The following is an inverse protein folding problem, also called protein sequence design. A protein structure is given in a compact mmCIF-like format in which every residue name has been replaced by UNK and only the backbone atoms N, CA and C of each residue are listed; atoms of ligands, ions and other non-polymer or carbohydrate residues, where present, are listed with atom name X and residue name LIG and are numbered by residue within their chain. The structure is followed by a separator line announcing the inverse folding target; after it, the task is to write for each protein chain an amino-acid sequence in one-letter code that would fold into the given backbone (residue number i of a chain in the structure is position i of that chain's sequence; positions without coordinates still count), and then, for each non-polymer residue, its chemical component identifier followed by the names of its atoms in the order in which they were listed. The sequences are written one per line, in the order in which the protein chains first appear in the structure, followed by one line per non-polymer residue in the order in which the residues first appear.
data_IF_170787842450
#
_entry.id   IF_170787842450
#
_cell.length_a   1.000
_cell.length_b   1.000
_cell.length_c   1.000
_cell.angle_alpha   90.00
_cell.angle_beta   90.00
_cell.angle_gamma   90.00
#
_symmetry.space_group_name_H-M   'P 1'
#
loop_
_entity.id
_entity.type
_entity.pdbx_description
1 polymer ?
#
# COMPACT_ATOMS: atom_id res chain seq x y z
N UNK A 1 -0.86 -5.48 16.08
CA UNK A 1 -1.41 -3.73 16.17
C UNK A 1 -2.81 -3.66 15.32
N UNK A 2 -3.94 -2.79 15.97
CA UNK A 2 -4.93 -2.71 15.28
C UNK A 2 -4.64 -1.77 13.87
N UNK A 3 -4.46 -2.77 12.63
CA UNK A 3 -4.58 -1.91 11.28
C UNK A 3 -5.88 -0.73 11.34
N UNK A 4 -6.48 -1.41 11.74
CA UNK A 4 -8.00 -0.18 11.46
C UNK A 4 -7.73 0.94 12.05
N UNK A 5 -7.17 0.97 13.29
CA UNK A 5 -7.36 2.18 14.48
C UNK A 5 -5.86 3.01 13.33
N UNK A 6 -5.47 2.45 12.88
CA UNK A 6 -4.07 3.38 12.32
C UNK A 6 -4.53 3.92 10.75
N UNK A 7 -5.23 2.99 9.84
CA UNK A 7 -5.77 3.50 8.88
C UNK A 7 -6.98 4.75 9.06
N UNK A 8 -7.47 4.40 10.47
CA UNK A 8 -8.68 5.75 10.90
C UNK A 8 -8.12 7.16 11.23
N UNK A 9 -6.72 7.27 12.13
CA UNK A 9 -5.88 8.22 12.02
C UNK A 9 -5.33 8.78 11.20
N UNK A 10 -4.79 8.17 10.02
CA UNK A 10 -3.86 8.47 9.01
C UNK A 10 -5.34 9.42 8.07
N UNK A 11 -6.45 8.66 7.68
CA UNK A 11 -7.67 8.81 6.91
C UNK A 11 -7.56 9.93 7.15
N UNK A 12 -8.15 10.50 8.24
CA UNK A 12 -8.89 11.43 8.95
C UNK A 12 -8.16 12.62 8.67
N UNK A 13 -6.79 12.80 8.99
CA UNK A 13 -5.61 13.80 9.01
C UNK A 13 -5.44 14.28 7.35
N UNK A 14 -5.66 12.96 6.62
CA UNK A 14 -5.44 12.92 5.19
C UNK A 14 -6.50 13.44 4.38
N UNK A 15 -7.83 13.52 4.63
CA UNK A 15 -8.57 13.48 3.67
C UNK A 15 -9.72 14.37 4.51
N UNK A 16 -9.78 14.74 5.96
CA UNK A 16 -10.66 15.52 6.60
C UNK A 16 -12.06 15.16 6.92
N UNK A 17 -11.97 13.57 6.69
CA UNK A 17 -13.44 12.99 6.69
C UNK A 17 -13.44 12.55 8.02
N UNK A 18 -14.62 12.65 9.06
CA UNK A 18 -15.06 12.36 10.08
C UNK A 18 -14.80 11.21 10.58
N UNK A 19 -14.17 10.58 11.62
CA UNK A 19 -13.89 9.22 12.06
C UNK A 19 -14.76 8.37 12.02
N UNK A 20 -16.48 8.72 12.07
CA UNK A 20 -17.57 7.83 12.09
C UNK A 20 -18.06 7.67 10.67
N UNK A 21 -17.47 8.56 9.81
CA UNK A 21 -18.19 8.32 8.26
C UNK A 21 -16.47 7.29 8.03
N UNK A 22 -15.17 7.35 8.11
CA UNK A 22 -14.49 6.48 8.03
C UNK A 22 -14.56 4.89 8.52
N UNK A 23 -14.97 5.32 9.75
CA UNK A 23 -15.88 3.79 10.23
C UNK A 23 -16.77 3.26 9.18
N UNK A 24 -17.67 3.58 8.92
CA UNK A 24 -18.94 2.97 7.68
C UNK A 24 -17.76 2.73 6.35
N UNK A 25 -17.00 3.37 6.28
CA UNK A 25 -16.54 3.21 5.15
C UNK A 25 -15.64 1.70 4.86
N UNK A 26 -15.06 1.64 6.30
CA UNK A 26 -14.45 0.28 6.79
C UNK A 26 -15.13 -0.66 6.58
N UNK A 27 -16.33 -0.71 7.15
CA UNK A 27 -17.63 -1.98 7.40
C UNK A 27 -18.36 -1.95 5.66
N UNK A 28 -18.28 -1.28 4.80
CA UNK A 28 -18.73 -1.43 3.65
C UNK A 28 -17.34 -2.09 2.71
N UNK A 29 -15.84 -1.55 2.74
CA UNK A 29 -15.29 -2.09 2.36
C UNK A 29 -15.19 -4.03 2.74
N UNK A 30 -15.22 -4.09 3.88
CA UNK A 30 -15.73 -5.48 4.73
C UNK A 30 -16.56 -6.65 4.01
N UNK A 31 -18.06 -5.77 3.90
CA UNK A 31 -18.90 -6.41 3.61
C UNK A 31 -19.98 -6.37 2.85
N UNK A 32 -19.94 -5.02 1.97
CA UNK A 32 -20.72 -4.19 0.87
C UNK A 32 -19.97 -3.44 -0.13
N UNK A 33 -18.94 -3.79 -0.88
CA UNK A 33 -18.04 -2.58 -1.29
C UNK A 33 -18.94 -1.40 -2.08
N UNK A 34 -19.98 -2.48 -2.91
CA UNK A 34 -21.04 -1.36 -3.93
C UNK A 34 -21.63 -0.03 -2.77
N UNK A 35 -22.16 0.26 -1.70
CA UNK A 35 -22.03 1.05 -0.70
C UNK A 35 -21.13 1.99 -1.05
N UNK A 36 -19.41 1.75 -0.97
CA UNK A 36 -18.63 2.76 -0.46
C UNK A 36 -18.71 3.52 -1.86
N UNK A 37 -19.08 3.14 -3.18
CA UNK A 37 -19.65 4.37 -3.87
C UNK A 37 -20.91 5.30 -3.30
N UNK A 38 -21.99 4.81 -3.28
CA UNK A 38 -23.05 5.62 -2.37
C UNK A 38 -22.57 6.63 -1.36
N UNK A 39 -21.89 5.68 -0.63
CA UNK A 39 -21.27 6.82 0.58
C UNK A 39 -20.42 8.24 0.02
N UNK A 40 -19.41 7.92 -1.05
CA UNK A 40 -18.79 8.67 -1.35
C UNK A 40 -19.52 9.43 -2.17
N UNK A 41 -20.00 9.11 -3.43
CA UNK A 41 -21.17 10.39 -3.34
C UNK A 41 -21.98 10.90 -2.52
N UNK A 42 -22.56 10.50 -1.59
CA UNK A 42 -23.16 11.31 -0.23
C UNK A 42 -22.87 12.13 0.65
N UNK A 43 -21.45 11.99 0.68
CA UNK A 43 -20.07 12.98 1.29
C UNK A 43 -19.32 13.49 0.06
N UNK A 44 -19.81 13.78 -1.39
CA UNK A 44 -19.16 14.87 -2.15
C UNK A 44 -17.71 14.22 -2.01
N UNK A 45 -16.94 13.38 -1.78
CA UNK A 45 -15.33 12.87 -1.95
C UNK A 45 -14.90 12.59 -3.72
N UNK A 46 -14.30 13.62 -4.20
CA UNK A 46 -13.74 13.60 -5.25
C UNK A 46 -13.19 12.10 -5.99
N UNK A 47 -13.24 11.64 -7.07
CA UNK A 47 -12.77 10.34 -7.29
C UNK A 47 -11.29 9.63 -6.97
N UNK A 48 -10.44 11.23 -7.20
CA UNK A 48 -9.01 10.75 -6.88
C UNK A 48 -8.68 10.89 -5.02
N UNK A 49 -9.81 11.04 -4.62
CA UNK A 49 -9.92 10.48 -3.20
C UNK A 49 -10.03 10.01 -2.57
N UNK A 50 -11.40 9.14 -3.33
CA UNK A 50 -11.55 7.67 -3.34
C UNK A 50 -10.62 6.73 -3.55
N UNK A 51 -10.06 6.97 -4.82
CA UNK A 51 -9.14 5.98 -5.03
C UNK A 51 -7.76 6.13 -4.22
N UNK A 52 -7.29 6.96 -3.53
CA UNK A 52 -6.33 7.48 -2.49
C UNK A 52 -6.83 6.24 -1.07
N UNK A 53 -7.88 6.84 -0.56
CA UNK A 53 -8.62 6.17 0.82
C UNK A 53 -8.90 4.97 0.52
N UNK A 54 -9.16 4.35 -0.87
CA UNK A 54 -9.54 2.90 -1.01
C UNK A 54 -7.88 2.23 -1.04
N UNK A 55 -7.24 2.80 -1.69
CA UNK A 55 -5.64 2.45 -2.28
C UNK A 55 -5.04 2.00 -0.49
N UNK A 56 -5.35 3.46 0.21
CA UNK A 56 -4.51 3.28 1.63
C UNK A 56 -5.26 2.53 2.36
N UNK A 57 -6.74 1.68 2.30
CA UNK A 57 -6.96 1.02 2.92
C UNK A 57 -6.78 -0.81 2.45
N UNK A 58 -6.64 -0.65 1.25
CA UNK A 58 -5.91 -2.09 0.79
C UNK A 58 -4.42 -2.41 1.12
N UNK A 59 -3.70 -1.34 1.40
CA UNK A 59 -2.44 -1.21 1.73
C UNK A 59 -2.70 -1.53 3.34
N UNK A 60 -2.91 -0.82 3.88
CA UNK A 60 -3.20 -1.66 5.54
C UNK A 60 -3.55 -2.88 5.82
N UNK A 61 -4.79 -3.16 5.29
CA UNK A 61 -5.14 -4.53 5.28
C UNK A 61 -4.37 -5.54 4.64
N UNK A 62 -3.53 -5.33 3.83
CA UNK A 62 -2.45 -6.25 3.12
C UNK A 62 -1.39 -6.47 4.05
N UNK A 63 -0.99 -5.20 4.30
CA UNK A 63 0.30 -5.40 5.50
C UNK A 63 -0.36 -6.07 6.66
N UNK A 64 -1.36 -5.84 7.38
CA UNK A 64 -2.36 -6.94 8.26
C UNK A 64 -2.23 -8.30 7.95
N UNK A 65 -2.34 -8.72 6.70
CA UNK A 65 -2.83 -9.98 6.67
C UNK A 65 -1.20 -10.69 5.84
N UNK A 66 -0.04 -9.91 5.53
CA UNK A 66 1.22 -10.30 4.99
C UNK A 66 1.69 -10.37 6.38
N UNK A 67 1.59 -9.33 7.36
CA UNK A 67 2.79 -9.79 8.70
C UNK A 67 1.68 -11.03 9.50
N UNK A 68 0.35 -11.21 9.41
CA UNK A 68 -0.18 -12.69 10.31
C UNK A 68 0.77 -14.02 9.39
N UNK A 69 1.21 -13.63 8.34
CA UNK A 69 1.41 -15.07 7.11
C UNK A 69 2.74 -15.38 7.62
N UNK A 70 3.47 -13.70 7.53
CA UNK A 70 5.01 -14.16 8.25
C UNK A 70 5.19 -13.75 9.35
N UNK A 71 4.07 -14.12 10.21
CA UNK A 71 4.64 -13.66 11.77
C UNK A 71 5.18 -15.05 12.64
N UNK A 72 4.11 -16.12 11.38
CA UNK A 72 4.65 -17.92 11.98
C UNK A 72 5.93 -18.25 11.80
N UNK A 73 6.59 -17.27 10.46
CA UNK A 73 7.98 -17.60 9.52
C UNK A 73 9.05 -16.64 11.17
N UNK A 74 9.78 -17.98 11.49
CA UNK A 74 10.47 -16.87 12.72
C UNK A 74 12.08 -16.84 11.31
N UNK A 75 12.53 -16.36 10.58
CA UNK A 75 12.98 -15.92 9.67
C UNK A 75 14.08 -15.15 10.33
N UNK A 76 15.37 -15.50 10.15
CA UNK A 76 16.86 -14.60 10.43
C UNK A 76 16.15 -13.74 9.17
N UNK A 77 17.26 -12.78 9.35
CA UNK A 77 17.15 -11.39 7.74
C UNK A 77 17.40 -11.69 7.50
N UNK A 78 18.44 -12.55 6.46
CA UNK A 78 19.03 -13.20 5.58
C UNK A 78 17.62 -13.98 4.64
N UNK A 79 16.75 -14.66 5.66
CA UNK A 79 16.45 -15.60 5.23
C UNK A 79 15.07 -14.45 4.50
N UNK A 80 14.82 -13.36 5.57
CA UNK A 80 12.92 -12.54 5.02
C UNK A 80 13.82 -12.00 3.63
N UNK A 81 15.24 -11.27 3.56
CA UNK A 81 16.09 -10.78 2.10
C UNK A 81 15.91 -11.69 1.09
N UNK A 82 15.86 -12.96 1.61
CA UNK A 82 15.83 -13.85 0.11
C UNK A 82 14.33 -14.55 -0.04
N UNK A 83 13.34 -14.37 0.58
CA UNK A 83 12.05 -14.58 0.50
C UNK A 83 11.07 -13.42 -0.02
N UNK A 84 11.45 -12.09 0.45
CA UNK A 84 11.11 -11.04 -0.45
C UNK A 84 11.62 -10.23 -1.65
N UNK A 85 13.21 -10.86 -1.91
CA UNK A 85 13.47 -11.31 -3.16
C UNK A 85 13.04 -12.23 -4.53
N UNK A 86 12.59 -13.43 -3.72
CA UNK A 86 11.97 -14.39 -4.62
C UNK A 86 10.83 -13.67 -4.79
N UNK A 87 10.27 -13.72 -4.10
CA UNK A 87 8.60 -13.03 -4.64
C UNK A 87 8.84 -11.49 -5.34
N UNK A 88 9.45 -10.99 -5.35
CA UNK A 88 9.68 -9.58 -6.32
C UNK A 88 10.05 -10.13 -7.76
N UNK A 89 10.86 -11.04 -7.77
CA UNK A 89 12.03 -11.81 -8.93
C UNK A 89 10.20 -12.86 -9.80
N UNK A 90 9.76 -13.32 -8.95
CA UNK A 90 8.50 -14.02 -9.40
C UNK A 90 7.49 -13.26 -9.98
N UNK A 91 7.25 -12.21 -9.21
CA UNK A 91 6.02 -11.20 -9.85
C UNK A 91 6.44 -10.78 -11.13
N UNK A 92 7.98 -10.05 -10.84
CA UNK A 92 8.47 -9.84 -12.43
C UNK A 92 8.33 -10.34 -13.50
N UNK A 93 9.21 -11.87 -13.35
CA UNK A 93 8.93 -12.43 -14.27
C UNK A 93 7.91 -13.09 -14.73
N UNK A 94 6.50 -12.71 -13.75
CA UNK A 94 5.51 -13.15 -14.73
C UNK A 94 4.93 -11.97 -15.58
N UNK A 95 5.34 -11.07 -15.44
CA UNK A 95 4.96 -9.49 -16.15
C UNK A 95 5.61 -10.10 -17.59
N UNK A 96 4.98 -9.18 -18.75
CA UNK A 96 5.35 -9.15 -20.49
C UNK A 96 6.86 -7.78 -20.19
N UNK A 97 7.86 -8.36 -20.82
CA UNK A 97 8.86 -7.22 -20.83
C UNK A 97 9.12 -5.94 -20.27
N UNK A 98 8.26 -5.19 -21.34
CA UNK A 98 7.90 -4.11 -21.05
C UNK A 98 7.27 -3.42 -19.88
N UNK A 99 7.01 -4.24 -19.32
CA UNK A 99 6.20 -4.18 -18.16
C UNK A 99 7.07 -4.24 -16.93
N UNK A 100 8.16 -4.93 -16.88
CA UNK A 100 9.02 -5.43 -15.79
C UNK A 100 9.60 -4.07 -15.35
N UNK A 101 10.21 -3.23 -16.08
CA UNK A 101 11.20 -2.22 -15.60
C UNK A 101 10.14 -0.75 -14.58
N UNK A 102 9.34 -0.44 -15.52
CA UNK A 102 7.83 0.06 -14.82
C UNK A 102 7.90 -0.56 -13.37
N UNK A 103 7.02 -1.34 -13.43
CA UNK A 103 6.91 -2.02 -11.71
C UNK A 103 7.59 -2.32 -10.95
N UNK A 104 8.94 -2.59 -11.81
CA UNK A 104 10.01 -2.73 -10.46
C UNK A 104 10.72 -0.75 -10.11
N UNK A 105 10.37 -0.41 -10.97
CA UNK A 105 10.40 1.02 -10.27
C UNK A 105 9.52 1.65 -9.28
N UNK A 106 8.29 0.79 -9.55
CA UNK A 106 7.20 1.24 -8.45
C UNK A 106 6.93 0.48 -7.12
N UNK A 107 7.99 -0.57 -7.09
CA UNK A 107 8.03 -1.10 -6.26
C UNK A 107 9.12 -0.71 -5.11
N UNK A 108 10.20 -0.52 -5.79
CA UNK A 108 11.54 0.42 -5.13
C UNK A 108 11.07 1.46 -4.72
N UNK A 109 9.78 2.57 -5.45
CA UNK A 109 9.54 4.08 -4.88
C UNK A 109 8.44 3.34 -3.82
N UNK A 110 7.66 2.12 -3.73
CA UNK A 110 7.23 1.95 -2.85
C UNK A 110 7.66 1.80 -1.05
N UNK A 111 8.78 1.20 -1.10
CA UNK A 111 9.61 0.84 -0.07
C UNK A 111 10.29 1.63 0.50
N UNK A 112 10.33 3.00 -1.11
CA UNK A 112 11.05 4.25 0.18
C UNK A 112 10.26 5.10 1.00
N UNK A 113 8.57 4.65 0.34
CA UNK A 113 7.66 5.52 1.45
C UNK A 113 8.04 4.95 2.47
N UNK A 114 8.34 3.45 3.04
CA UNK A 114 7.97 3.13 3.97
C UNK A 114 9.71 3.37 5.12
N UNK A 115 10.48 4.23 4.08
CA UNK A 115 11.82 3.91 4.98
C UNK A 115 11.42 5.59 5.74
N UNK A 116 12.01 5.38 6.81
CA UNK A 116 12.42 6.53 8.11
C UNK A 116 13.09 7.80 7.16
N UNK A 117 14.37 6.69 7.33
CA UNK A 117 15.68 7.43 6.94
C UNK A 117 15.89 8.41 5.66
N UNK A 118 15.81 9.27 5.70
CA UNK A 118 15.77 10.46 4.37
C UNK A 118 16.86 9.67 3.26
N UNK A 119 17.79 9.86 3.73
CA UNK A 119 19.18 9.56 3.30
C UNK A 119 18.98 8.20 2.07
N UNK A 120 18.80 7.00 2.62
CA UNK A 120 18.33 6.06 2.06
C UNK A 120 16.74 6.37 1.37
N UNK A 121 16.24 6.62 1.70
CA UNK A 121 14.60 7.03 0.95
C UNK A 121 15.06 7.52 -0.16
N UNK A 122 15.65 8.87 -0.27
CA UNK A 122 16.15 9.59 -1.70
C UNK A 122 16.86 8.82 -2.16
N UNK A 123 18.15 7.90 -1.89
CA UNK A 123 18.64 6.87 -2.76
C UNK A 123 17.83 6.20 -3.59
N UNK A 124 16.51 5.48 -2.77
CA UNK A 124 16.14 4.61 -3.59
C UNK A 124 15.12 5.68 -4.80
N UNK A 125 14.64 6.11 -4.49
CA UNK A 125 13.94 7.11 -5.52
C UNK A 125 14.41 7.84 -6.30
N UNK A 126 15.77 8.10 -6.57
CA UNK A 126 16.92 8.41 -7.47
C UNK A 126 16.97 6.70 -8.34
N UNK A 127 17.32 5.70 -7.71
CA UNK A 127 17.30 4.54 -8.69
C UNK A 127 15.93 4.24 -9.47
N UNK A 128 15.15 5.15 -8.79
CA UNK A 128 13.73 4.40 -9.68
C UNK A 128 13.36 4.91 -10.73
N UNK A 129 13.82 6.34 -10.24
CA UNK A 129 13.42 7.23 -11.41
C UNK A 129 14.61 7.01 -12.68
N UNK A 130 15.92 6.70 -12.34
CA UNK A 130 16.85 5.98 -13.33
C UNK A 130 16.38 4.95 -14.25
N UNK A 131 15.51 3.61 -13.44
CA UNK A 131 14.71 2.89 -14.25
C UNK A 131 13.83 3.46 -14.63
N UNK A 132 13.03 4.47 -14.36
CA UNK A 132 11.67 5.00 -15.45
C UNK A 132 12.20 5.84 -16.60
N UNK A 133 13.74 6.25 -16.69
CA UNK A 133 14.04 7.11 -17.82
C UNK A 133 14.75 7.00 -19.06
N UNK A 134 15.14 5.52 -18.74
CA UNK A 134 15.75 4.38 -19.67
C UNK A 134 14.97 3.62 -20.12
#
# INVERSE_FOLDING_TARGET
MDWVAQFLADAEKMFSIPRAELEKFVQYMSSDPEKVQEWAEKLQIDEGDLLMLTTLYILYKTEEKVFAALSDLELKVDEAVGLASTIAANILNALPEEERRPILAQLILAIALQVEDAAIRNSLAEYARVLLAE
#
